data_IF_200259724917
#
_entry.id   IF_200259724917
#
_cell.length_a   1.000
_cell.length_b   1.000
_cell.length_c   1.000
_cell.angle_alpha   90.00
_cell.angle_beta   90.00
_cell.angle_gamma   90.00
#
_symmetry.space_group_name_H-M   'P 1'
#
loop_
_entity.id
_entity.type
_entity.pdbx_description
1 polymer ?
#
# COMPACT_ATOMS: atom_id res chain seq x y z
N UNK A 1 3.38 6.25 16.31
CA UNK A 1 4.53 5.96 14.70
C UNK A 1 5.47 5.18 15.17
N UNK A 2 6.49 4.93 14.37
CA UNK A 2 7.13 4.47 14.78
C UNK A 2 8.45 4.42 13.18
N UNK A 3 9.54 4.86 13.22
CA UNK A 3 10.58 4.76 12.88
C UNK A 3 11.07 3.97 11.20
N UNK A 4 10.92 3.61 10.46
CA UNK A 4 12.02 2.50 9.73
C UNK A 4 13.03 3.17 9.13
N UNK A 5 14.23 2.80 10.02
CA UNK A 5 15.41 2.80 9.15
C UNK A 5 15.22 2.28 7.74
N UNK A 6 15.87 3.07 6.39
CA UNK A 6 16.30 2.49 5.60
C UNK A 6 17.34 2.73 4.88
N UNK A 7 18.35 1.48 4.41
CA UNK A 7 19.70 2.10 3.72
C UNK A 7 19.55 1.50 2.23
N UNK A 8 20.76 1.53 1.40
CA UNK A 8 20.44 1.61 -0.16
C UNK A 8 20.56 -0.30 -0.46
N UNK A 9 20.65 -0.88 0.61
CA UNK A 9 20.68 -2.56 0.46
C UNK A 9 19.56 -3.23 0.85
N UNK A 10 18.32 -2.38 1.32
CA UNK A 10 17.10 -2.79 1.81
C UNK A 10 16.07 -2.22 0.89
N UNK A 11 15.18 -3.19 1.16
CA UNK A 11 13.64 -2.93 0.18
C UNK A 11 12.72 -3.02 1.21
N UNK A 12 11.72 -1.94 1.64
CA UNK A 12 10.89 -1.84 2.20
C UNK A 12 9.40 -2.50 2.08
N UNK A 13 8.45 -3.72 2.18
CA UNK A 13 8.05 -3.96 2.20
C UNK A 13 6.75 -3.86 2.77
N UNK A 14 5.76 -2.87 2.17
CA UNK A 14 4.42 -2.89 3.05
C UNK A 14 3.14 -3.80 3.27
N UNK A 15 2.25 -4.10 3.47
CA UNK A 15 1.20 -4.87 3.67
C UNK A 15 -0.05 -3.97 3.21
N UNK A 16 -0.29 -4.11 2.16
CA UNK A 16 -1.62 -2.98 1.64
C UNK A 16 -3.10 -3.53 1.89
N UNK A 17 -3.73 -2.70 1.42
CA UNK A 17 -5.69 -3.06 1.94
C UNK A 17 -6.26 -4.67 1.34
N UNK A 18 -5.79 -4.31 0.11
CA UNK A 18 -5.99 -5.98 -0.81
C UNK A 18 -5.25 -7.18 -0.05
N UNK A 19 -4.20 -7.37 0.41
CA UNK A 19 -3.79 -8.44 1.29
C UNK A 19 -4.79 -8.70 2.64
N UNK A 20 -4.65 -7.54 3.39
CA UNK A 20 -5.38 -7.27 4.23
C UNK A 20 -6.95 -7.99 4.41
N UNK A 21 -7.50 -7.36 3.08
CA UNK A 21 -8.77 -8.01 2.57
C UNK A 21 -8.91 -9.08 2.28
N UNK A 22 -8.05 -10.00 2.17
CA UNK A 22 -8.03 -11.62 1.06
C UNK A 22 -7.38 -12.18 2.66
N UNK A 23 -7.14 -12.04 3.23
CA UNK A 23 -6.34 -12.35 4.73
C UNK A 23 -7.07 -12.65 5.63
N UNK A 24 -8.22 -12.37 5.29
CA UNK A 24 -9.21 -11.77 6.58
C UNK A 24 -8.94 -11.29 7.87
N UNK A 25 -7.81 -10.36 7.52
CA UNK A 25 -7.09 -9.11 8.65
C UNK A 25 -5.93 -9.70 8.87
N UNK A 26 -5.82 -11.16 8.99
CA UNK A 26 -4.67 -11.80 9.84
C UNK A 26 -3.55 -10.84 8.85
N UNK A 27 -3.17 -10.20 7.78
CA UNK A 27 -1.72 -9.05 7.75
C UNK A 27 -2.59 -7.84 7.17
N UNK A 28 -2.59 -7.30 8.73
CA UNK A 28 -2.86 -5.77 8.07
C UNK A 28 -2.53 -4.65 8.13
N UNK A 29 -3.29 -4.05 6.95
CA UNK A 29 -2.80 -2.78 6.37
C UNK A 29 -1.93 -1.66 7.18
N UNK A 30 -0.88 -1.16 7.57
CA UNK A 30 -0.45 -0.45 8.22
C UNK A 30 -0.21 0.86 7.86
N UNK A 31 -1.25 1.75 8.15
CA UNK A 31 -0.68 3.25 7.91
C UNK A 31 1.03 3.85 8.21
N UNK A 32 1.13 4.44 7.09
CA UNK A 32 2.53 4.85 6.76
C UNK A 32 2.23 6.07 6.55
N UNK A 33 3.53 6.57 6.45
CA UNK A 33 4.02 8.18 5.50
C UNK A 33 5.43 7.91 5.35
N UNK A 34 5.89 9.03 4.63
CA UNK A 34 7.25 9.66 5.01
C UNK A 34 7.19 11.14 5.09
N UNK A 35 8.47 11.09 5.70
CA UNK A 35 8.69 12.54 6.78
C UNK A 35 9.71 12.66 5.72
N UNK A 36 10.10 14.04 5.02
CA UNK A 36 11.01 14.78 4.68
C UNK A 36 12.13 15.25 5.94
N UNK A 37 12.97 15.62 5.93
CA UNK A 37 14.25 16.22 6.52
C UNK A 37 13.76 18.01 6.86
N UNK A 38 13.47 18.39 7.60
CA UNK A 38 13.01 20.20 7.42
C UNK A 38 14.27 20.93 6.83
N UNK A 39 15.26 20.14 6.87
CA UNK A 39 16.52 21.05 6.73
C UNK A 39 17.43 20.31 5.35
N UNK A 40 16.84 19.76 4.75
CA UNK A 40 17.17 19.09 3.36
C UNK A 40 16.79 19.30 2.25
N UNK A 41 17.25 20.16 1.38
CA UNK A 41 16.67 20.38 0.11
C UNK A 41 17.41 19.61 -1.04
N UNK A 42 17.32 18.55 -1.45
CA UNK A 42 17.84 17.21 -2.01
C UNK A 42 16.68 16.83 -2.37
N UNK A 43 16.77 16.50 -3.93
CA UNK A 43 15.82 16.05 -4.47
C UNK A 43 15.77 14.19 -3.99
N UNK A 44 14.68 13.54 -3.70
CA UNK A 44 14.66 12.33 -3.26
C UNK A 44 13.40 11.51 -4.09
N UNK A 45 13.81 10.34 -4.75
CA UNK A 45 13.18 9.51 -5.41
C UNK A 45 12.60 8.50 -4.89
N UNK A 46 10.93 7.97 -5.23
CA UNK A 46 10.97 7.03 -4.84
C UNK A 46 10.50 6.42 -5.70
N UNK A 47 10.36 4.68 -5.56
CA UNK A 47 10.52 3.93 -6.90
C UNK A 47 8.98 3.03 -5.85
N UNK A 48 7.71 2.99 -6.20
CA UNK A 48 7.55 1.98 -5.39
C UNK A 48 7.08 0.97 -6.79
N UNK A 49 6.74 -0.34 -6.28
CA UNK A 49 6.59 -1.29 -6.76
C UNK A 49 4.96 -1.94 -6.20
N UNK A 50 4.64 -1.60 -6.90
CA UNK A 50 2.64 -2.53 -6.49
C UNK A 50 2.57 -4.23 -6.65
N UNK A 51 2.31 -4.59 -5.96
CA UNK A 51 1.80 -5.85 -6.05
C UNK A 51 0.61 -6.24 -5.51
N UNK A 52 -0.25 -6.67 -6.77
CA UNK A 52 -1.77 -6.62 -6.64
C UNK A 52 -2.53 -8.40 -7.43
N UNK A 53 -3.53 -8.61 -7.00
CA UNK A 53 -3.92 -9.84 -7.64
C UNK A 53 -4.13 -9.60 -9.21
N UNK A 54 -4.83 -10.31 -10.09
CA UNK A 54 -5.34 -10.11 -11.26
C UNK A 54 -6.66 -9.34 -10.89
N UNK A 55 -7.66 -8.74 -11.50
CA UNK A 55 -8.72 -8.25 -11.19
C UNK A 55 -9.69 -8.93 -11.44
N UNK A 56 -10.09 -10.18 -11.49
CA UNK A 56 -11.25 -11.74 -11.70
C UNK A 56 -10.54 -12.61 -10.39
N UNK A 57 -9.81 -12.44 -9.49
CA UNK A 57 -9.51 -12.90 -8.51
C UNK A 57 -10.33 -11.93 -7.44
N UNK A 58 -11.18 -13.44 -6.70
CA UNK A 58 -12.10 -13.16 -5.18
C UNK A 58 -11.36 -13.09 -4.36
N UNK A 59 -11.22 -12.31 -3.89
CA UNK A 59 -10.14 -11.25 -2.37
C UNK A 59 -11.27 -11.99 -0.98
N UNK A 60 -12.09 -11.92 -1.00
CA UNK A 60 -13.32 -11.87 -0.07
C UNK A 60 -14.85 -12.14 -0.62
N UNK A 61 -15.41 -13.15 0.07
CA UNK A 61 -17.11 -13.15 -0.71
C UNK A 61 -17.77 -11.96 -0.77
N UNK A 62 -16.80 -10.73 -0.70
CA UNK A 62 -17.68 -9.63 -1.03
C UNK A 62 -17.05 -8.84 -2.44
N UNK A 63 -15.88 -9.04 -1.99
CA UNK A 63 -15.49 -8.28 -3.35
C UNK A 63 -14.46 -9.04 -4.64
N UNK A 64 -13.70 -8.73 -5.32
CA UNK A 64 -13.18 -9.24 -6.41
C UNK A 64 -12.08 -8.19 -6.35
N UNK A 65 -10.45 -8.42 -6.57
CA UNK A 65 -9.28 -7.38 -7.04
C UNK A 65 -10.08 -6.19 -7.89
N UNK A 66 -10.72 -6.08 -9.08
CA UNK A 66 -11.35 -5.39 -9.46
C UNK A 66 -12.40 -4.63 -8.68
N UNK A 67 -13.69 -5.31 -7.92
CA UNK A 67 -14.08 -4.07 -7.35
C UNK A 67 -13.70 -3.81 -6.12
N UNK A 68 -12.91 -4.21 -5.36
CA UNK A 68 -12.06 -3.87 -4.02
C UNK A 68 -10.92 -2.15 -4.46
N UNK A 69 -10.54 -2.42 -5.73
CA UNK A 69 -9.92 -1.14 -6.20
C UNK A 69 -10.94 -0.21 -6.54
N UNK A 70 -11.97 -0.35 -7.30
CA UNK A 70 -12.91 0.47 -8.06
C UNK A 70 -13.45 1.46 -6.60
N UNK A 71 -13.75 0.38 -5.59
CA UNK A 71 -14.47 0.82 -4.14
C UNK A 71 -13.57 2.03 -3.76
N UNK A 72 -12.49 1.66 -3.73
CA UNK A 72 -11.12 2.70 -3.20
C UNK A 72 -11.07 4.07 -3.92
N UNK A 73 -10.77 3.62 -5.06
CA UNK A 73 -10.55 4.94 -5.97
C UNK A 73 -11.74 5.93 -5.84
N UNK A 74 -13.03 5.26 -5.47
CA UNK A 74 -13.97 6.59 -5.17
C UNK A 74 -14.24 6.99 -3.96
N UNK A 75 -13.73 6.35 -2.80
CA UNK A 75 -13.53 6.80 -1.66
C UNK A 75 -12.54 7.93 -1.26
N UNK A 76 -11.24 8.15 -2.46
CA UNK A 76 -10.20 8.63 -2.62
C UNK A 76 -10.82 9.80 -3.59
N UNK A 77 -11.67 9.37 -3.78
CA UNK A 77 -11.81 10.45 -5.14
C UNK A 77 -11.57 10.58 -6.46
N UNK A 78 -10.89 8.98 -7.10
CA UNK A 78 -9.86 9.24 -8.50
C UNK A 78 -11.06 8.53 -9.22
N UNK A 79 -12.53 8.23 -8.69
CA UNK A 79 -13.31 7.51 -9.82
C UNK A 79 -14.61 8.05 -9.53
#
# INVERSE_FOLDING_TARGET
WVDVSTSPEYIVVNIGDMLQECSGGYYPSTTHRVINPSNNNMARYSMPFFVHARDEVKLSEKHTAKSYLEERLKEIGLK
#
